data_IF_100548544383
#
_entry.id   IF_100548544383
#
_cell.length_a   1.000
_cell.length_b   1.000
_cell.length_c   1.000
_cell.angle_alpha   90.00
_cell.angle_beta   90.00
_cell.angle_gamma   90.00
#
_symmetry.space_group_name_H-M   'P 1'
#
loop_
_entity.id
_entity.type
_entity.pdbx_description
1 polymer ?
#
# COMPACT_ATOMS: atom_id res chain seq x y z
N UNK A 1 -4.65 -22.18 -1.28
CA UNK A 1 -4.30 -20.99 -0.59
C UNK A 1 -3.41 -20.37 -1.85
N UNK A 2 -2.75 -21.02 -2.80
CA UNK A 2 -2.00 -20.38 -4.00
C UNK A 2 -2.83 -19.23 -4.83
N UNK A 3 -3.93 -19.08 -4.68
CA UNK A 3 -4.87 -18.44 -5.08
C UNK A 3 -4.65 -17.06 -4.51
N UNK A 4 -5.44 -17.12 -3.45
CA UNK A 4 -5.64 -16.34 -2.43
C UNK A 4 -4.03 -15.51 -2.13
N UNK A 5 -3.15 -16.11 -1.50
CA UNK A 5 -1.94 -15.52 -1.47
C UNK A 5 -1.45 -14.62 -2.75
N UNK A 6 -1.77 -15.52 -4.20
CA UNK A 6 -1.19 -14.59 -5.01
C UNK A 6 -1.41 -13.27 -5.51
N UNK A 7 -3.44 -13.51 -4.78
CA UNK A 7 -4.21 -11.62 -4.99
C UNK A 7 -3.88 -11.17 -4.05
N UNK A 8 -3.59 -11.27 -2.91
CA UNK A 8 -3.01 -10.77 -1.95
C UNK A 8 -1.65 -9.99 -2.10
N UNK A 9 -0.72 -10.68 -2.97
CA UNK A 9 0.49 -10.08 -2.97
C UNK A 9 0.22 -9.06 -4.30
N UNK A 10 -0.84 -8.91 -5.08
CA UNK A 10 -1.27 -8.49 -5.99
C UNK A 10 -1.37 -7.05 -5.93
N UNK A 11 -2.04 -7.19 -4.65
CA UNK A 11 -2.91 -5.89 -3.76
C UNK A 11 -1.90 -5.48 -3.59
N UNK A 12 -1.11 -6.14 -2.83
CA UNK A 12 0.22 -5.44 -1.90
C UNK A 12 0.99 -4.49 -2.60
N UNK A 13 1.53 -5.36 -3.48
CA UNK A 13 2.23 -4.46 -5.12
C UNK A 13 1.64 -3.55 -5.28
N UNK A 14 0.22 -3.45 -5.80
CA UNK A 14 -0.56 -2.35 -6.36
C UNK A 14 -0.35 -1.23 -5.33
N UNK A 15 -0.83 -1.47 -3.99
CA UNK A 15 -0.64 -0.22 -2.65
C UNK A 15 0.36 0.45 -3.12
N UNK A 16 1.58 -0.28 -2.89
CA UNK A 16 2.76 0.28 -2.85
C UNK A 16 3.16 0.92 -4.17
N UNK A 17 3.05 0.26 -5.57
CA UNK A 17 3.00 1.22 -6.62
C UNK A 17 2.24 2.61 -6.66
N UNK A 18 1.52 3.05 -5.81
CA UNK A 18 0.61 3.68 -5.74
C UNK A 18 1.14 4.86 -5.22
N UNK A 19 2.51 4.63 -4.49
CA UNK A 19 3.40 5.50 -3.19
C UNK A 19 3.98 6.21 -4.48
N UNK A 20 4.58 6.84 -3.65
CA UNK A 20 6.12 8.07 -4.79
C UNK A 20 7.35 7.01 -4.50
N UNK A 21 7.80 6.61 -5.70
CA UNK A 21 9.19 5.26 -5.58
C UNK A 21 9.77 6.10 -5.87
N UNK A 22 10.28 7.68 -5.99
CA UNK A 22 11.46 8.41 -5.64
C UNK A 22 12.05 8.44 -4.22
N UNK A 23 10.72 8.08 -3.35
CA UNK A 23 11.22 7.99 -1.47
C UNK A 23 11.59 6.69 -1.67
N UNK A 24 13.24 6.32 -1.01
CA UNK A 24 14.18 5.40 -0.66
C UNK A 24 13.46 4.51 -0.15
N UNK A 25 12.38 4.65 1.36
CA UNK A 25 11.79 4.27 1.91
C UNK A 25 10.53 3.08 1.39
N UNK A 26 10.06 3.67 0.13
CA UNK A 26 9.32 3.26 -0.43
C UNK A 26 9.21 2.30 -1.46
N UNK A 27 11.20 2.54 -2.07
CA UNK A 27 11.82 1.58 -2.82
C UNK A 27 12.38 0.03 -1.90
N UNK A 28 12.74 0.59 -0.48
CA UNK A 28 12.67 -0.40 0.21
C UNK A 28 11.87 -1.59 0.75
N UNK A 29 10.41 -0.70 1.06
CA UNK A 29 9.05 -1.35 0.90
C UNK A 29 8.55 -2.44 -0.22
N UNK A 30 8.77 -2.16 -1.36
CA UNK A 30 8.82 -2.94 -2.47
C UNK A 30 9.45 -3.98 -2.30
N UNK A 31 10.98 -3.95 -2.51
CA UNK A 31 11.82 -5.10 -2.20
C UNK A 31 11.31 -5.76 -0.86
N UNK A 32 11.30 -5.56 0.30
CA UNK A 32 10.86 -6.41 1.15
C UNK A 32 9.63 -7.15 0.67
N UNK A 33 8.24 -6.62 -0.08
CA UNK A 33 7.49 -7.39 -0.22
C UNK A 33 8.04 -8.54 -1.63
N UNK A 34 8.10 -8.13 -2.01
CA UNK A 34 9.35 -8.90 -3.31
C UNK A 34 9.80 -10.12 -2.51
N UNK A 35 10.62 -10.02 -1.62
CA UNK A 35 11.61 -11.51 -0.58
C UNK A 35 10.57 -12.09 0.48
N UNK A 36 9.47 -11.17 0.82
CA UNK A 36 8.49 -11.92 1.73
C UNK A 36 7.69 -13.15 1.35
N UNK A 37 7.94 -14.47 2.26
CA UNK A 37 7.53 -15.79 2.06
C UNK A 37 6.23 -15.02 2.00
N UNK A 38 5.21 -15.93 1.31
CA UNK A 38 3.63 -15.24 0.68
C UNK A 38 2.63 -15.77 2.04
N UNK A 39 3.43 -16.71 2.28
CA UNK A 39 1.97 -17.04 4.03
C UNK A 39 2.44 -15.76 5.34
N UNK A 40 3.81 -15.14 5.18
CA UNK A 40 3.92 -13.78 6.18
C UNK A 40 3.44 -12.49 5.39
N UNK A 41 2.76 -12.00 4.33
CA UNK A 41 2.28 -11.81 3.54
C UNK A 41 0.94 -10.92 4.57
N UNK A 42 0.15 -11.56 5.24
CA UNK A 42 -0.92 -10.93 5.96
C UNK A 42 -0.64 -10.31 7.22
N UNK A 43 0.79 -10.55 7.89
CA UNK A 43 1.00 -10.68 9.06
C UNK A 43 1.58 -9.07 9.44
N UNK A 44 2.60 -8.94 7.89
CA UNK A 44 3.74 -8.33 8.20
C UNK A 44 2.65 -6.48 7.16
N UNK A 45 1.90 -6.99 6.36
CA UNK A 45 1.61 -5.99 5.91
C UNK A 45 -0.04 -5.41 6.94
N UNK A 46 -0.18 -5.81 7.69
CA UNK A 46 -1.29 -5.77 8.66
C UNK A 46 -0.60 -4.88 9.82
N UNK A 47 1.05 -5.23 9.97
CA UNK A 47 1.66 -4.19 10.53
C UNK A 47 2.08 -2.49 10.59
N UNK A 48 1.79 -2.41 9.18
CA UNK A 48 2.14 -1.30 8.55
C UNK A 48 1.00 -0.81 7.76
N UNK A 49 0.19 -1.45 7.34
CA UNK A 49 -1.61 -0.56 7.14
C UNK A 49 -2.20 -0.21 8.05
N UNK A 50 -3.00 0.63 7.91
CA UNK A 50 -3.92 1.40 9.05
C UNK A 50 -5.01 0.62 9.45
N UNK A 51 -4.90 -0.13 10.67
CA UNK A 51 -5.77 -1.28 11.72
C UNK A 51 -6.66 -0.83 12.45
N UNK A 52 -7.75 -0.93 12.73
CA UNK A 52 -8.27 -0.53 14.45
C UNK A 52 -7.43 -1.86 15.19
N UNK A 53 -8.13 -1.55 16.38
CA UNK A 53 -7.89 -2.93 17.62
C UNK A 53 -8.52 -4.53 17.28
N UNK A 54 -9.76 -4.07 16.69
CA UNK A 54 -10.95 -5.08 16.55
C UNK A 54 -10.35 -5.45 15.24
N UNK A 55 -9.68 -5.08 14.30
CA UNK A 55 -9.37 -5.67 12.30
C UNK A 55 -8.41 -6.66 13.34
N UNK A 56 -7.36 -5.85 14.25
CA UNK A 56 -6.59 -6.93 14.94
C UNK A 56 -6.68 -7.91 15.37
N UNK A 57 -7.38 -7.74 16.07
CA UNK A 57 -7.99 -8.78 17.23
C UNK A 57 -8.40 -9.97 16.22
N UNK A 58 -8.97 -9.68 15.03
CA UNK A 58 -9.75 -10.81 13.89
C UNK A 58 -8.78 -11.20 13.28
N UNK A 59 -7.91 -10.97 12.70
CA UNK A 59 -6.21 -11.13 12.56
C UNK A 59 -5.42 -12.52 13.02
N UNK A 60 -5.43 -11.93 14.68
CA UNK A 60 -4.79 -12.81 15.06
C UNK A 60 -5.66 -13.80 15.75
N UNK A 61 -7.01 -14.00 16.31
CA UNK A 61 -8.09 -14.98 16.06
C UNK A 61 -7.97 -16.06 14.93
N UNK A 62 -7.86 -15.34 13.31
CA UNK A 62 -7.78 -16.59 12.29
C UNK A 62 -7.01 -17.59 12.30
N UNK A 63 -7.14 -18.75 12.96
CA UNK A 63 -6.51 -20.21 12.82
C UNK A 63 -5.50 -20.52 11.89
N UNK A 64 -6.15 -20.53 10.48
CA UNK A 64 -5.87 -20.86 9.24
C UNK A 64 -5.16 -19.91 8.38
N UNK A 65 -4.50 -19.96 7.69
CA UNK A 65 -3.39 -18.94 6.77
C UNK A 65 -4.82 -18.62 5.97
N UNK A 66 -5.72 -19.40 5.35
CA UNK A 66 -7.02 -19.00 4.58
C UNK A 66 -7.58 -17.69 5.10
N UNK A 67 -8.21 -18.10 6.19
CA UNK A 67 -9.11 -17.19 7.04
C UNK A 67 -8.41 -16.09 7.15
N UNK A 68 -6.77 -16.14 7.58
CA UNK A 68 -5.55 -14.95 8.08
C UNK A 68 -6.05 -13.88 6.50
N UNK A 69 -5.84 -14.81 5.37
CA UNK A 69 -5.75 -13.89 4.26
C UNK A 69 -7.19 -13.05 3.75
N UNK A 70 -8.42 -14.19 4.41
CA UNK A 70 -9.64 -13.65 3.85
C UNK A 70 -10.07 -12.32 4.99
N UNK A 71 -10.05 -12.05 5.92
CA UNK A 71 -9.58 -11.47 7.04
C UNK A 71 -8.78 -10.03 6.16
N UNK A 72 -7.91 -10.13 6.11
CA UNK A 72 -6.75 -9.13 5.42
C UNK A 72 -7.02 -8.52 4.26
N UNK A 73 -7.70 -9.49 3.14
CA UNK A 73 -7.79 -8.39 1.81
C UNK A 73 -8.33 -7.33 2.06
N UNK A 74 -9.79 -7.62 2.39
CA UNK A 74 -10.73 -6.28 2.81
C UNK A 74 -9.81 -5.12 3.23
N UNK A 75 -9.14 -5.43 3.89
CA UNK A 75 -8.25 -4.21 5.18
C UNK A 75 -7.57 -3.98 3.78
N UNK A 76 -6.71 -4.40 2.73
CA UNK A 76 -5.80 -3.85 2.23
C UNK A 76 -6.51 -3.44 0.52
N UNK A 77 -7.72 -3.67 0.37
CA UNK A 77 -8.31 -2.79 -0.43
C UNK A 77 -8.68 -1.32 -0.16
N UNK A 78 -9.67 -1.62 1.28
CA UNK A 78 -9.66 -0.23 1.90
C UNK A 78 -8.68 0.59 1.26
N UNK A 79 -7.33 0.53 1.38
CA UNK A 79 -6.32 1.64 1.66
C UNK A 79 -5.95 1.60 0.10
N UNK A 80 -5.98 0.54 -0.92
CA UNK A 80 -5.91 1.11 -2.25
C UNK A 80 -7.32 1.89 -2.38
N UNK A 81 -8.45 2.07 -2.20
CA UNK A 81 -9.65 3.08 -2.41
C UNK A 81 -9.35 4.21 -2.14
N UNK A 82 -8.87 4.30 -0.95
CA UNK A 82 -8.57 5.06 -0.46
C UNK A 82 -7.55 6.53 -0.58
N UNK A 83 -6.60 5.65 -1.02
CA UNK A 83 -5.57 6.11 -1.71
C UNK A 83 -5.77 6.78 -3.36
N UNK A 84 -6.70 6.14 -3.99
CA UNK A 84 -7.58 6.31 -5.10
C UNK A 84 -8.45 7.88 -5.15
N UNK A 85 -9.04 7.89 -3.70
CA UNK A 85 -9.92 8.89 -3.78
C UNK A 85 -8.76 10.19 -3.43
N UNK A 86 -7.60 9.55 -2.83
CA UNK A 86 -6.61 11.18 -2.66
C UNK A 86 -5.89 11.50 -4.05
N UNK A 87 -5.75 10.71 -4.87
CA UNK A 87 -5.36 10.86 -6.08
C UNK A 87 -6.14 11.74 -7.09
N UNK A 88 -7.62 11.16 -6.52
CA UNK A 88 -8.31 12.40 -7.39
C UNK A 88 -8.63 13.52 -6.87
N UNK A 89 -8.39 13.89 -5.56
CA UNK A 89 -8.27 15.50 -5.18
C UNK A 89 -6.86 16.26 -5.15
N UNK A 90 -5.85 15.25 -5.55
CA UNK A 90 -4.78 16.09 -5.79
C UNK A 90 -4.80 16.79 -6.95
N UNK A 91 -5.09 18.05 -7.00
CA UNK A 91 -4.82 19.29 -7.83
C UNK A 91 -3.72 19.10 -8.16
N UNK A 92 -3.15 18.98 -9.55
CA UNK A 92 -1.55 18.91 -10.24
C UNK A 92 -0.60 20.13 -9.62
N UNK A 93 0.24 20.09 -8.61
CA UNK A 93 0.98 20.77 -8.39
C UNK A 93 1.53 21.42 -9.91
N UNK A 94 1.19 22.44 -10.03
CA UNK A 94 2.12 23.55 -11.22
C UNK A 94 3.10 23.64 -11.29
N UNK A 95 4.03 22.68 -12.40
CA UNK A 95 5.53 23.20 -12.48
C UNK A 95 5.35 24.66 -12.48
N UNK A 96 6.51 24.71 -10.86
CA UNK A 96 7.13 25.89 -10.30
C UNK A 96 8.33 26.29 -11.82
N UNK A 97 7.77 25.96 -13.38
CA UNK A 97 8.57 26.79 -14.37
C UNK A 97 8.41 27.81 -15.15
N UNK A 98 9.08 28.76 -14.86
CA UNK A 98 9.22 30.24 -15.70
C UNK A 98 8.90 31.54 -15.08
N UNK A 99 9.35 31.87 -13.81
CA UNK A 99 9.02 33.36 -13.97
C UNK A 99 10.64 33.59 -13.17
N UNK A 100 11.62 33.51 -14.77
CA UNK A 100 12.90 34.77 -14.23
C UNK A 100 12.25 35.99 -15.73
N UNK A 101 11.78 37.01 -15.04
CA UNK A 101 10.94 38.12 -15.52
C UNK A 101 12.83 38.46 -15.71
N UNK A 102 13.21 38.59 -16.90
CA UNK A 102 14.48 39.38 -17.30
C UNK A 102 14.02 40.89 -17.38
N UNK A 103 14.68 41.67 -16.50
CA UNK A 103 14.35 43.28 -16.59
C UNK A 103 15.64 43.46 -17.04
N UNK A 104 14.96 43.84 -18.40
CA UNK A 104 16.29 44.88 -19.20
C UNK A 104 16.43 46.31 -18.82
N UNK A 105 17.66 46.80 -18.75
CA UNK A 105 18.30 48.08 -18.08
C UNK A 105 17.19 49.09 -19.37
#
# INVERSE_FOLDING_TARGET
>A
LGDLSEQFYKYAVQLVDMLDNSVPAVAKLKRLLNNLPRELLPDVLTSIIRTSNEEKLQILDAVSMEERFKVTIPLLLRQIEGLKLLQKTRIPKQDDNTRIVSIRP
#
